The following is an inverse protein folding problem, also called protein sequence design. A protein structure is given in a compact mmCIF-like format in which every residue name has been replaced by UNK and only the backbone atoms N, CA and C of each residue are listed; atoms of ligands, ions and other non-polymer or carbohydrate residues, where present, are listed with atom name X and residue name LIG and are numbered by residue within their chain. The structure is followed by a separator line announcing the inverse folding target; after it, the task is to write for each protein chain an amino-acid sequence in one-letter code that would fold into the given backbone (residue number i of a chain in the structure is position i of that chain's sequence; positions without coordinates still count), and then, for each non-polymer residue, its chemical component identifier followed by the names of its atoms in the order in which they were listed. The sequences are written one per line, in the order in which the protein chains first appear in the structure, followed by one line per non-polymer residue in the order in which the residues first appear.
data_IF_402994644416
#
_entry.id   IF_402994644416
#
_cell.length_a   1.000
_cell.length_b   1.000
_cell.length_c   1.000
_cell.angle_alpha   90.00
_cell.angle_beta   90.00
_cell.angle_gamma   90.00
#
_symmetry.space_group_name_H-M   'P 1'
#
loop_
_entity.id
_entity.type
_entity.pdbx_description
1 polymer ?
#
# COMPACT_ATOMS: atom_id res chain seq x y z
N UNK A 1 14.03 -17.16 12.20
CA UNK A 1 12.48 -16.76 12.04
C UNK A 1 12.27 -17.47 10.93
N UNK A 2 10.66 -18.47 11.01
CA UNK A 2 10.11 -19.54 10.26
C UNK A 2 9.61 -18.85 9.09
N UNK A 3 8.90 -18.79 8.07
CA UNK A 3 8.21 -18.07 7.07
C UNK A 3 6.93 -19.41 5.88
N UNK A 4 6.24 -18.91 6.36
CA UNK A 4 4.72 -19.37 5.38
C UNK A 4 4.36 -18.78 4.89
N UNK A 5 4.07 -19.12 3.52
CA UNK A 5 4.29 -18.37 2.19
C UNK A 5 2.47 -18.75 1.87
N UNK A 6 1.99 -17.47 1.56
CA UNK A 6 0.60 -18.23 1.10
C UNK A 6 0.11 -17.56 -0.20
N UNK A 7 -0.54 -18.05 -1.52
CA UNK A 7 -0.99 -16.87 -2.55
C UNK A 7 -0.14 -17.55 -3.61
N UNK A 8 -0.54 -16.53 -4.60
CA UNK A 8 0.28 -16.73 -6.08
C UNK A 8 0.99 -15.77 -6.97
N UNK A 9 1.14 -14.65 -5.72
CA UNK A 9 2.05 -13.84 -6.43
C UNK A 9 3.53 -14.05 -6.76
N UNK A 10 4.03 -13.77 -7.67
CA UNK A 10 5.03 -14.34 -8.33
C UNK A 10 6.31 -13.82 -7.50
N UNK A 11 6.20 -12.49 -6.39
CA UNK A 11 6.78 -11.39 -5.83
C UNK A 11 7.37 -11.85 -4.98
N UNK A 12 6.61 -13.23 -4.54
CA UNK A 12 6.78 -14.48 -3.58
C UNK A 12 8.19 -14.93 -3.67
N UNK A 13 8.55 -15.08 -4.47
CA UNK A 13 10.18 -15.79 -5.46
C UNK A 13 11.23 -15.21 -4.69
N UNK A 14 10.95 -13.72 -5.00
CA UNK A 14 12.14 -12.96 -4.59
C UNK A 14 12.66 -12.81 -3.03
N UNK A 15 11.24 -12.61 -2.34
CA UNK A 15 11.38 -12.90 -0.93
C UNK A 15 12.12 -14.25 -0.85
N UNK A 16 11.29 -15.39 -1.01
CA UNK A 16 12.11 -16.74 -0.78
C UNK A 16 13.13 -16.80 -1.26
N UNK A 17 13.85 -16.64 -2.43
CA UNK A 17 15.03 -16.59 -2.67
C UNK A 17 15.89 -15.65 -1.48
N UNK A 18 15.31 -14.86 -1.12
CA UNK A 18 16.40 -13.81 -0.10
C UNK A 18 16.57 -14.61 1.31
N UNK A 19 15.32 -15.09 2.07
CA UNK A 19 15.20 -16.19 2.77
C UNK A 19 16.00 -17.27 2.59
N UNK A 20 16.77 -17.84 1.54
CA UNK A 20 17.04 -19.06 1.09
C UNK A 20 18.61 -18.68 1.04
N UNK A 21 18.97 -17.49 0.91
CA UNK A 21 20.25 -17.08 0.68
C UNK A 21 20.77 -16.86 2.23
N UNK A 22 19.91 -16.80 3.76
CA UNK A 22 20.45 -16.73 5.23
C UNK A 22 20.43 -18.24 5.36
N UNK A 23 21.34 -18.22 6.47
CA UNK A 23 21.72 -19.07 7.31
C UNK A 23 20.44 -19.47 8.82
N UNK A 24 19.94 -17.95 8.59
CA UNK A 24 19.34 -17.19 10.08
C UNK A 24 17.94 -17.73 9.76
N UNK A 25 17.06 -17.99 8.46
CA UNK A 25 15.74 -18.10 8.42
C UNK A 25 15.01 -19.26 7.54
N UNK A 26 14.45 -19.62 7.64
CA UNK A 26 13.69 -20.85 7.07
C UNK A 26 12.13 -20.64 6.45
N UNK A 27 12.36 -21.14 5.03
CA UNK A 27 10.50 -21.34 4.62
C UNK A 27 10.14 -22.82 5.47
N UNK A 28 8.96 -23.04 5.15
CA UNK A 28 7.78 -23.66 6.48
C UNK A 28 7.14 -24.07 5.30
N UNK A 29 5.88 -24.44 6.04
CA UNK A 29 4.51 -24.53 5.37
C UNK A 29 4.32 -23.78 4.61
N UNK A 30 3.94 -23.97 3.29
CA UNK A 30 3.20 -23.37 2.46
C UNK A 30 2.18 -23.48 1.34
N UNK A 31 1.07 -22.86 1.42
CA UNK A 31 -0.19 -22.84 0.63
C UNK A 31 -0.12 -21.78 -0.75
N UNK A 32 0.39 -22.47 -1.93
CA UNK A 32 0.83 -21.62 -2.53
C UNK A 32 -0.13 -22.05 -4.30
N UNK A 33 -0.03 -21.51 -4.78
CA UNK A 33 -0.50 -21.92 -6.43
C UNK A 33 0.58 -22.71 -7.06
N UNK A 34 0.36 -23.47 -7.88
CA UNK A 34 1.09 -24.59 -8.27
C UNK A 34 1.99 -24.19 -9.52
N UNK A 35 1.80 -22.88 -10.15
CA UNK A 35 2.88 -22.30 -11.04
C UNK A 35 3.82 -21.83 -10.18
N UNK A 36 3.52 -20.83 -8.85
CA UNK A 36 4.23 -20.72 -7.77
C UNK A 36 5.51 -21.69 -6.91
N UNK A 37 4.32 -22.73 -6.87
CA UNK A 37 5.25 -23.97 -5.77
C UNK A 37 6.27 -24.41 -7.36
N UNK A 38 5.97 -24.54 -8.30
CA UNK A 38 6.70 -25.11 -9.38
C UNK A 38 8.14 -24.41 -9.84
N UNK A 39 7.71 -22.62 -9.78
CA UNK A 39 8.98 -22.19 -9.58
C UNK A 39 9.92 -22.34 -8.61
N UNK A 40 9.21 -22.01 -7.45
CA UNK A 40 10.18 -22.25 -6.06
C UNK A 40 11.31 -23.45 -5.99
N UNK A 41 9.96 -24.40 -6.35
CA UNK A 41 10.98 -25.75 -6.49
C UNK A 41 12.37 -26.05 -8.04
N UNK A 42 12.00 -25.20 -9.12
CA UNK A 42 12.84 -25.15 -9.66
C UNK A 42 14.17 -24.24 -9.12
N UNK A 43 13.76 -23.16 -8.24
CA UNK A 43 14.75 -22.64 -7.80
C UNK A 43 15.93 -23.57 -6.26
N UNK A 44 15.46 -24.37 -6.41
CA UNK A 44 15.74 -25.39 -4.89
C UNK A 44 15.49 -24.73 -4.44
N UNK A 45 14.06 -24.02 -3.37
CA UNK A 45 13.65 -23.72 -2.78
C UNK A 45 13.33 -24.58 -1.85
N UNK A 46 13.55 -24.92 -0.53
CA UNK A 46 13.00 -25.77 0.25
C UNK A 46 11.48 -25.42 0.66
N UNK A 47 10.43 -26.20 0.49
CA UNK A 47 9.12 -26.35 1.52
C UNK A 47 8.41 -27.09 1.78
N UNK A 48 7.43 -26.70 2.66
CA UNK A 48 6.17 -28.28 2.81
C UNK A 48 5.40 -27.73 1.64
N UNK A 49 4.59 -28.07 1.24
CA UNK A 49 3.21 -27.63 0.52
C UNK A 49 2.47 -28.20 1.52
N UNK A 50 1.43 -27.68 1.86
CA UNK A 50 -0.48 -27.37 2.56
C UNK A 50 -1.65 -27.17 1.48
N UNK A 51 -2.17 -27.96 2.36
CA UNK A 51 -3.68 -27.94 1.58
C UNK A 51 -4.48 -26.59 1.51
N UNK A 52 -4.54 -26.30 2.53
CA UNK A 52 -5.21 -24.66 3.34
C UNK A 52 -4.13 -23.79 3.86
N UNK A 53 -4.54 -22.43 3.28
CA UNK A 53 -3.99 -21.42 4.56
C UNK A 53 -3.93 -21.81 5.96
N UNK A 54 -4.96 -22.12 6.51
CA UNK A 54 -5.60 -22.26 8.05
C UNK A 54 -4.46 -23.42 8.32
N UNK A 55 -3.63 -24.19 7.78
CA UNK A 55 -2.51 -25.37 8.37
C UNK A 55 -1.59 -24.64 7.69
N UNK A 56 -1.24 -23.96 7.24
CA UNK A 56 0.33 -22.94 7.45
C UNK A 56 0.28 -22.14 8.50
N UNK A 57 -0.71 -21.18 8.67
CA UNK A 57 -1.20 -20.25 9.66
C UNK A 57 -1.04 -20.87 10.96
N UNK A 58 -1.37 -22.36 11.92
CA UNK A 58 -1.71 -22.92 12.84
C UNK A 58 -0.32 -23.74 13.10
N UNK A 59 0.84 -23.89 12.25
CA UNK A 59 2.18 -24.25 12.63
C UNK A 59 2.81 -23.81 13.54
N UNK A 60 2.82 -24.35 14.28
CA UNK A 60 3.70 -23.61 15.68
C UNK A 60 4.76 -23.44 15.54
N UNK A 61 5.59 -23.67 14.56
CA UNK A 61 7.06 -23.38 14.26
C UNK A 61 7.09 -22.02 13.06
N UNK A 62 6.26 -21.25 12.46
CA UNK A 62 5.82 -20.47 11.75
C UNK A 62 5.89 -19.51 12.95
N UNK A 63 6.39 -18.00 12.40
CA UNK A 63 6.98 -16.82 13.06
C UNK A 63 6.51 -15.62 12.53
N UNK A 64 6.08 -15.71 10.44
CA UNK A 64 5.91 -14.52 9.80
C UNK A 64 5.48 -15.31 8.70
N UNK A 65 4.06 -15.22 8.30
CA UNK A 65 3.24 -14.97 7.14
C UNK A 65 3.33 -14.61 6.21
N UNK A 66 3.86 -14.83 5.26
CA UNK A 66 3.80 -13.64 3.98
C UNK A 66 2.65 -14.37 2.64
N UNK A 67 1.72 -13.33 2.77
CA UNK A 67 0.13 -13.15 2.49
C UNK A 67 0.46 -12.72 0.97
N UNK A 68 0.48 -13.32 -0.05
CA UNK A 68 0.99 -13.21 -1.83
C UNK A 68 -0.66 -13.15 -2.50
N UNK A 69 -1.49 -12.73 -1.94
CA UNK A 69 -2.59 -13.23 -2.30
C UNK A 69 -3.31 -12.40 -3.66
N UNK A 70 -3.81 -12.68 -4.46
CA UNK A 70 -4.04 -11.82 -5.74
C UNK A 70 -5.85 -10.78 -5.54
N UNK A 71 -6.54 -11.13 -4.68
CA UNK A 71 -7.49 -10.93 -4.54
C UNK A 71 -7.45 -9.89 -2.71
N UNK A 72 -8.13 -8.66 -3.47
CA UNK A 72 -7.57 -8.14 -1.70
C UNK A 72 -8.73 -8.55 -0.63
N UNK A 73 -9.77 -9.29 -0.59
CA UNK A 73 -10.36 -9.40 0.04
C UNK A 73 -10.16 -10.92 0.72
N UNK A 74 -9.37 -11.33 0.19
CA UNK A 74 -8.47 -13.07 0.53
C UNK A 74 -7.21 -12.67 1.76
N UNK A 75 -6.80 -11.38 0.84
CA UNK A 75 -5.65 -11.23 1.31
C UNK A 75 -5.81 -10.52 2.55
N UNK A 76 -6.79 -9.69 2.70
CA UNK A 76 -7.24 -9.03 4.59
C UNK A 76 -7.72 -10.16 5.25
N UNK A 77 -8.96 -11.55 4.45
CA UNK A 77 -8.90 -12.50 5.44
C UNK A 77 -7.25 -13.11 5.88
N UNK A 78 -6.19 -13.34 5.19
CA UNK A 78 -5.66 -14.25 5.62
C UNK A 78 -4.53 -13.52 6.55
N UNK A 79 -4.37 -12.10 6.47
CA UNK A 79 -3.57 -11.17 7.24
C UNK A 79 -4.00 -11.30 8.58
N UNK A 80 -5.56 -11.31 8.56
CA UNK A 80 -6.25 -11.10 9.46
C UNK A 80 -6.06 -12.32 10.63
N UNK A 81 -6.48 -13.40 9.51
CA UNK A 81 -6.13 -15.21 10.53
C UNK A 81 -4.71 -14.95 10.83
N UNK A 82 -3.62 -14.46 10.35
CA UNK A 82 -2.29 -14.81 10.59
C UNK A 82 -2.17 -14.06 12.35
N UNK A 83 -2.53 -12.65 12.09
CA UNK A 83 -2.62 -12.09 13.04
C UNK A 83 -2.72 -12.31 14.17
N UNK A 84 -4.24 -12.91 14.17
CA UNK A 84 -4.82 -13.76 15.35
C UNK A 84 -3.96 -14.80 15.57
N UNK A 85 -3.47 -15.50 14.84
CA UNK A 85 -2.66 -16.87 15.25
C UNK A 85 -1.50 -16.06 15.99
N UNK A 86 -1.38 -15.03 16.33
CA UNK A 86 0.15 -14.01 16.98
C UNK A 86 1.06 -14.62 16.15
N UNK A 87 0.83 -14.01 14.98
CA UNK A 87 2.00 -14.28 13.51
C UNK A 87 2.36 -13.04 13.32
N UNK A 88 3.79 -12.40 12.88
CA UNK A 88 3.89 -11.33 12.07
C UNK A 88 3.79 -11.48 10.37
N UNK A 89 3.03 -10.38 9.92
CA UNK A 89 2.64 -10.45 8.39
C UNK A 89 3.02 -9.89 7.48
N UNK A 90 3.67 -9.97 6.80
CA UNK A 90 4.45 -9.64 5.39
C UNK A 90 3.50 -9.52 4.57
N UNK A 91 3.03 -8.67 3.88
CA UNK A 91 1.86 -8.51 2.32
C UNK A 91 2.63 -8.20 1.19
N UNK A 92 2.42 -8.98 0.42
CA UNK A 92 2.49 -8.74 -0.39
C UNK A 92 0.97 -7.87 -1.39
N UNK A 93 1.25 -6.80 -1.94
CA UNK A 93 -0.33 -5.95 -2.01
C UNK A 93 -0.47 -7.16 -3.11
N UNK A 94 -1.97 -7.15 -3.14
CA UNK A 94 -2.76 -7.29 -4.67
C UNK A 94 -2.68 -6.40 -5.76
N UNK A 95 -3.39 -6.53 -7.15
CA UNK A 95 -2.60 -5.84 -8.03
C UNK A 95 -4.07 -4.54 -8.04
N UNK A 96 -4.73 -4.54 -7.68
CA UNK A 96 -5.83 -3.82 -7.53
C UNK A 96 -6.68 -3.42 -6.17
N UNK A 97 -5.21 -2.46 -5.64
CA UNK A 97 -5.73 -1.83 -4.20
C UNK A 97 -5.84 -0.76 -4.18
N UNK A 98 -6.74 -0.29 -2.74
CA UNK A 98 -7.03 1.28 -3.14
C UNK A 98 -6.73 1.57 -1.49
N UNK A 99 -7.05 2.69 -1.10
CA UNK A 99 -6.79 3.63 0.24
C UNK A 99 -7.86 2.21 1.43
N UNK A 100 -8.74 2.12 1.00
CA UNK A 100 -9.44 1.55 1.97
C UNK A 100 -8.72 -0.13 2.28
N UNK A 101 -8.00 -0.40 1.29
CA UNK A 101 -6.97 -1.40 1.50
C UNK A 101 -5.63 -1.66 2.94
N UNK A 102 -5.44 -0.16 2.91
CA UNK A 102 -4.31 0.28 3.70
C UNK A 102 -4.80 0.32 5.30
N UNK A 103 -6.11 1.25 5.31
CA UNK A 103 -6.81 1.36 5.96
C UNK A 103 -7.51 -0.09 6.86
N UNK A 104 -7.71 -0.85 6.18
CA UNK A 104 -8.15 -2.47 7.24
C UNK A 104 -6.67 -2.99 7.50
N UNK A 105 -5.49 -3.23 6.59
CA UNK A 105 -4.14 -3.12 7.11
C UNK A 105 -3.57 -2.37 8.66
N UNK A 106 -3.86 -1.18 8.70
CA UNK A 106 -4.01 -0.35 9.44
C UNK A 106 -4.58 -0.89 10.97
N UNK A 107 -5.68 -1.20 10.75
CA UNK A 107 -6.46 -1.56 11.96
C UNK A 107 -6.25 -3.30 12.62
N UNK A 108 -5.47 -3.33 11.09
CA UNK A 108 -5.07 -5.05 11.75
C UNK A 108 -3.63 -4.60 12.54
N UNK A 109 -3.33 -3.78 12.56
CA UNK A 109 -1.77 -3.71 13.39
C UNK A 109 -2.10 -2.81 14.49
N UNK A 110 -2.92 -2.36 14.72
CA UNK A 110 -3.41 -1.56 15.50
C UNK A 110 -4.15 -2.32 16.62
N UNK A 111 -4.63 -3.70 16.02
CA UNK A 111 -5.48 -4.52 16.86
C UNK A 111 -4.32 -5.66 16.98
N UNK A 112 -3.30 -5.79 16.70
CA UNK A 112 -2.38 -6.96 16.76
C UNK A 112 -1.04 -6.36 17.60
N UNK A 113 -0.45 -7.42 18.41
CA UNK A 113 0.93 -7.31 19.24
C UNK A 113 2.39 -7.66 18.07
N UNK A 114 1.27 -8.23 17.17
CA UNK A 114 3.00 -8.68 15.80
C UNK A 114 2.51 -7.38 14.70
N UNK A 115 3.97 -7.44 14.56
CA UNK A 115 4.30 -6.38 13.36
C UNK A 115 3.35 -6.96 12.20
N UNK A 116 2.87 -5.94 11.10
CA UNK A 116 2.47 -6.08 9.77
C UNK A 116 2.74 -4.72 8.56
N UNK A 117 3.72 -5.42 7.63
CA UNK A 117 4.57 -4.54 6.95
C UNK A 117 4.48 -5.14 5.18
N UNK A 118 3.85 -4.02 4.63
CA UNK A 118 3.26 -4.52 3.44
C UNK A 118 5.04 -4.26 2.36
N UNK A 119 4.98 -5.35 1.82
CA UNK A 119 6.17 -5.67 0.90
C UNK A 119 5.76 -4.73 -0.33
N UNK A 120 6.46 -3.75 -0.66
CA UNK A 120 6.34 -2.75 -1.99
C UNK A 120 7.57 -2.45 -2.41
N UNK A 121 7.60 -1.43 -3.54
CA UNK A 121 8.40 -1.53 -4.61
C UNK A 121 9.46 -0.29 -3.79
N UNK A 122 9.74 -0.14 -2.18
CA UNK A 122 10.93 0.29 -1.29
C UNK A 122 12.02 -0.41 -1.07
N UNK A 123 11.34 -1.29 -0.85
CA UNK A 123 12.03 -2.72 -0.28
C UNK A 123 13.22 -3.28 -1.48
N UNK A 124 13.19 -3.23 -2.85
CA UNK A 124 13.52 -3.61 -4.14
C UNK A 124 14.58 -2.98 -4.20
N UNK A 125 14.67 -1.48 -3.42
CA UNK A 125 15.63 -0.58 -3.65
C UNK A 125 16.62 -0.55 -2.66
N UNK A 126 18.20 -0.42 -2.84
CA UNK A 126 19.06 -0.74 -2.16
C UNK A 126 19.18 0.69 -1.83
N UNK A 127 18.30 1.80 -1.56
CA UNK A 127 18.63 3.30 -1.12
C UNK A 127 19.00 3.39 0.04
N UNK A 128 18.04 2.76 1.12
CA UNK A 128 18.44 3.17 2.78
C UNK A 128 19.86 2.28 3.30
N UNK A 129 20.71 1.92 2.19
CA UNK A 129 22.14 1.18 2.77
C UNK A 129 22.58 2.29 3.86
N UNK A 130 23.90 2.21 4.52
CA UNK A 130 24.83 2.79 5.51
C UNK A 130 25.75 3.39 4.08
N UNK A 131 26.22 2.47 2.89
CA UNK A 131 26.94 2.92 1.43
C UNK A 131 26.21 3.91 0.76
N UNK A 132 24.84 4.20 0.73
CA UNK A 132 24.69 4.98 0.04
C UNK A 132 24.16 6.27 0.71
N UNK A 133 24.80 6.39 1.71
CA UNK A 133 24.10 7.62 2.43
C UNK A 133 25.21 9.53 1.91
N UNK A 134 26.26 8.99 1.48
CA UNK A 134 27.01 10.10 -0.04
C UNK A 134 26.35 10.13 -1.00
N UNK A 135 25.36 8.84 -0.91
CA UNK A 135 24.17 9.09 -2.48
C UNK A 135 23.27 10.01 -2.67
N UNK A 136 22.87 10.37 -1.10
CA UNK A 136 21.64 11.51 -0.72
C UNK A 136 22.05 13.00 -0.68
N UNK A 137 23.80 13.06 -0.77
CA UNK A 137 23.90 14.46 -0.43
C UNK A 137 24.08 14.92 -1.92
N UNK A 138 23.67 16.23 -2.04
CA UNK A 138 23.73 17.10 -3.66
C UNK A 138 22.85 16.43 -4.69
N UNK A 139 21.53 16.19 -4.50
CA UNK A 139 20.30 14.84 -5.88
C UNK A 139 19.92 16.17 -6.03
N UNK A 140 20.23 16.26 -7.65
CA UNK A 140 19.43 16.63 -8.21
C UNK A 140 18.32 16.40 -9.12
N UNK A 141 17.97 14.86 -9.31
CA UNK A 141 16.74 14.48 -9.58
C UNK A 141 17.50 12.90 -9.62
N UNK A 142 16.12 11.72 -9.78
CA UNK A 142 16.30 10.81 -9.17
C UNK A 142 15.44 10.05 -10.75
N UNK A 143 15.23 9.32 -10.97
CA UNK A 143 15.16 8.66 -12.16
C UNK A 143 14.54 6.99 -12.17
N UNK A 144 13.53 6.46 -12.29
CA UNK A 144 13.45 5.11 -12.58
C UNK A 144 12.99 4.85 -14.00
N UNK A 145 13.42 4.01 -14.69
CA UNK A 145 13.01 3.10 -16.16
C UNK A 145 12.74 1.96 -15.66
N UNK A 146 10.96 1.71 -16.18
CA UNK A 146 10.09 0.25 -16.09
C UNK A 146 10.02 0.19 -17.77
N UNK A 147 9.74 -1.16 -17.90
CA UNK A 147 9.05 -1.92 -19.21
C UNK A 147 7.51 -1.34 -18.89
N UNK A 148 6.83 -1.13 -20.45
CA UNK A 148 5.77 -0.99 -20.11
C UNK A 148 4.99 -1.86 -20.69
N UNK A 149 3.66 -1.90 -20.03
CA UNK A 149 3.08 -3.24 -20.22
C UNK A 149 1.82 -3.46 -20.75
N UNK A 150 0.92 -4.12 -21.90
CA UNK A 150 -0.43 -3.99 -22.44
C UNK A 150 -1.54 -4.49 -21.01
N UNK A 151 -0.75 -5.41 -20.38
CA UNK A 151 -2.12 -6.06 -19.20
C UNK A 151 -2.19 -5.01 -18.54
N UNK A 152 -3.21 -3.95 -18.11
CA UNK A 152 -3.41 -2.69 -17.26
C UNK A 152 -3.50 -3.33 -15.28
N UNK A 153 -3.55 -4.54 -14.90
CA UNK A 153 -3.15 -4.89 -13.83
C UNK A 153 -1.92 -5.03 -13.91
N UNK A 154 -1.16 -5.75 -14.41
CA UNK A 154 0.34 -4.99 -14.45
C UNK A 154 1.33 -3.72 -14.44
N UNK A 155 0.38 -3.19 -15.19
CA UNK A 155 0.66 -2.24 -15.53
C UNK A 155 0.65 -0.92 -14.44
N UNK A 156 -0.76 -1.16 -13.60
CA UNK A 156 -0.96 -0.74 -12.45
C UNK A 156 -0.08 -1.19 -11.09
N UNK A 157 0.47 -2.32 -10.81
CA UNK A 157 1.32 -2.66 -10.19
C UNK A 157 2.59 -2.09 -10.28
N UNK A 158 3.43 -1.95 -11.34
CA UNK A 158 4.36 -1.51 -11.86
C UNK A 158 4.58 -0.03 -11.71
N UNK A 159 3.27 0.58 -11.51
CA UNK A 159 3.08 2.02 -10.90
C UNK A 159 3.79 2.11 -9.84
N UNK A 160 2.40 1.21 -8.60
CA UNK A 160 2.70 1.75 -7.55
C UNK A 160 3.99 1.21 -7.14
N UNK A 161 4.48 0.13 -7.62
CA UNK A 161 6.26 -0.12 -7.42
C UNK A 161 6.61 0.88 -7.23
N UNK A 162 7.10 1.45 -8.74
CA UNK A 162 8.01 2.37 -9.08
C UNK A 162 7.71 3.88 -7.86
N UNK A 163 6.85 4.38 -7.98
CA UNK A 163 5.65 5.15 -6.93
C UNK A 163 6.75 5.16 -5.61
N UNK A 164 6.30 3.72 -5.10
CA UNK A 164 7.17 3.23 -3.67
C UNK A 164 8.42 3.14 -3.89
N UNK A 165 8.90 2.93 -4.93
CA UNK A 165 10.91 2.98 -4.45
C UNK A 165 11.01 4.35 -4.70
N UNK A 166 10.59 5.42 -5.49
CA UNK A 166 11.08 6.52 -5.45
C UNK A 166 10.88 7.35 -4.03
N UNK A 167 9.67 7.25 -3.53
CA UNK A 167 9.23 7.66 -2.07
C UNK A 167 9.96 7.27 -1.23
N UNK A 168 10.31 6.05 -1.36
CA UNK A 168 11.18 4.95 -0.14
C UNK A 168 12.89 5.55 -0.56
N UNK A 169 13.03 6.94 -1.41
CA UNK A 169 14.53 7.48 -1.49
C UNK A 169 14.13 8.43 -0.04
N UNK A 170 13.37 8.42 0.37
CA UNK A 170 13.51 9.57 1.76
C UNK A 170 13.07 11.11 1.28
N UNK A 171 12.28 10.89 0.28
CA UNK A 171 11.67 12.37 -0.20
C UNK A 171 10.39 12.82 0.11
N UNK A 172 10.00 13.39 0.54
CA UNK A 172 8.40 14.04 0.47
C UNK A 172 7.72 14.35 -1.11
N UNK A 173 6.97 13.58 -1.64
CA UNK A 173 6.33 14.42 -2.23
C UNK A 173 4.99 14.20 -2.15
N UNK A 174 4.86 15.69 -2.53
CA UNK A 174 3.09 15.88 -2.52
C UNK A 174 2.29 16.78 -3.50
N UNK A 175 3.25 16.35 -5.08
CA UNK A 175 2.61 17.00 -5.99
C UNK A 175 3.10 15.52 -7.31
N UNK A 176 1.82 15.52 -8.19
CA UNK A 176 2.20 14.34 -9.58
C UNK A 176 1.83 15.20 -10.26
N UNK A 177 2.61 14.77 -11.77
CA UNK A 177 2.31 14.94 -13.04
C UNK A 177 2.61 13.46 -13.85
N UNK A 178 1.65 13.49 -14.66
CA UNK A 178 1.53 12.22 -15.34
C UNK A 178 1.04 12.47 -16.68
N UNK A 179 1.99 11.97 -17.65
CA UNK A 179 1.84 12.15 -19.21
C UNK A 179 2.38 11.04 -19.99
N UNK A 180 1.39 10.63 -20.92
CA UNK A 180 0.95 9.56 -21.95
C UNK A 180 1.39 9.94 -23.29
N UNK A 181 2.41 9.40 -23.72
CA UNK A 181 2.74 9.64 -25.53
C UNK A 181 2.04 8.05 -26.41
N UNK A 182 0.77 8.64 -26.98
CA UNK A 182 0.49 7.95 -28.01
C UNK A 182 1.62 7.44 -28.65
N UNK A 183 1.48 6.80 -29.65
CA UNK A 183 1.93 6.06 -30.64
C UNK A 183 1.21 6.65 -31.96
N UNK A 184 1.51 6.24 -33.10
CA UNK A 184 0.72 6.64 -34.83
C UNK A 184 -0.43 5.94 -34.61
N UNK A 185 -0.28 4.33 -34.15
CA UNK A 185 -1.16 3.03 -34.21
C UNK A 185 -2.44 3.31 -32.58
N UNK A 186 -1.94 4.77 -32.42
CA UNK A 186 -3.06 4.44 -30.91
C UNK A 186 -2.66 4.24 -29.35
N UNK A 187 -1.69 2.99 -29.63
CA UNK A 187 -1.01 2.05 -28.57
C UNK A 187 -0.45 3.60 -27.76
N UNK A 188 -0.10 3.10 -26.35
CA UNK A 188 0.49 3.79 -25.61
C UNK A 188 2.55 3.30 -25.94
N UNK A 189 3.12 4.63 -26.37
CA UNK A 189 4.78 4.60 -26.66
C UNK A 189 4.97 4.38 -25.61
N UNK A 190 5.13 5.41 -24.59
CA UNK A 190 5.77 5.84 -23.19
C UNK A 190 4.81 6.33 -22.57
N UNK A 191 4.85 6.23 -20.90
CA UNK A 191 4.15 7.26 -20.35
C UNK A 191 5.56 7.88 -19.38
N UNK A 192 5.31 8.83 -18.71
CA UNK A 192 6.19 9.49 -18.09
C UNK A 192 5.70 10.23 -16.73
N UNK A 193 5.82 10.21 -15.44
CA UNK A 193 5.25 10.30 -13.59
C UNK A 193 6.59 11.43 -12.92
N UNK A 194 6.05 12.17 -13.25
CA UNK A 194 6.92 13.35 -12.40
C UNK A 194 6.45 13.54 -10.79
N UNK A 195 7.60 13.19 -10.21
CA UNK A 195 7.13 13.62 -8.46
C UNK A 195 7.48 14.38 -8.27
N UNK A 196 6.93 15.35 -7.58
CA UNK A 196 7.66 16.90 -7.14
C UNK A 196 7.37 17.06 -5.37
N UNK A 197 7.89 18.08 -4.57
CA UNK A 197 7.52 18.37 -3.41
C UNK A 197 6.23 20.10 -3.90
N UNK A 198 5.72 20.78 -3.51
CA UNK A 198 5.37 22.21 -2.96
C UNK A 198 6.20 22.62 -3.32
N UNK A 199 6.22 23.79 -3.73
CA UNK A 199 6.83 25.21 -3.53
C UNK A 199 6.71 25.87 -2.52
N UNK A 200 5.96 25.52 -1.29
CA UNK A 200 5.68 25.93 0.11
C UNK A 200 7.09 25.43 1.11
N UNK A 201 7.83 24.37 1.11
CA UNK A 201 8.55 23.85 1.51
C UNK A 201 10.45 24.58 1.38
N UNK A 202 10.75 24.87 2.46
CA UNK A 202 12.07 25.49 2.75
C UNK A 202 12.96 24.32 2.24
N UNK A 203 12.50 23.28 2.10
CA UNK A 203 13.92 22.18 1.34
C UNK A 203 13.80 21.57 -0.09
N UNK A 204 14.71 22.30 -0.29
CA UNK A 204 14.91 21.76 -2.20
C UNK A 204 14.78 20.40 -2.29
N UNK A 205 13.61 19.51 -2.31
CA UNK A 205 13.08 18.39 -2.69
C UNK A 205 13.38 18.15 -4.38
N UNK A 206 14.47 17.19 -4.64
CA UNK A 206 14.75 16.49 -5.80
C UNK A 206 13.60 16.15 -6.99
N UNK A 207 13.05 16.28 -8.14
CA UNK A 207 12.12 15.59 -8.64
C UNK A 207 12.46 13.98 -9.01
N UNK A 208 11.78 13.39 -9.11
CA UNK A 208 11.63 11.98 -8.71
C UNK A 208 10.42 11.66 -10.23
N UNK A 209 11.64 10.84 -11.29
CA UNK A 209 10.95 10.63 -12.72
C UNK A 209 10.92 9.40 -12.52
N UNK A 210 9.69 8.79 -13.45
CA UNK A 210 9.16 7.38 -12.81
C UNK A 210 8.88 6.95 -14.58
N UNK A 211 9.93 6.63 -15.76
CA UNK A 211 9.61 6.28 -16.78
C UNK A 211 8.91 4.95 -17.39
N UNK A 212 7.89 4.83 -18.39
CA UNK A 212 7.26 3.48 -18.89
C UNK A 212 7.78 3.51 -20.43
N UNK A 213 8.06 2.42 -21.01
CA UNK A 213 8.61 2.76 -22.28
C UNK A 213 8.56 1.25 -22.77
N UNK A 214 7.96 0.86 -24.26
CA UNK A 214 7.63 0.11 -24.59
C UNK A 214 9.44 -0.57 -25.21
N UNK A 215 9.47 -1.62 -24.53
CA UNK A 215 11.00 -2.11 -25.18
C UNK A 215 10.64 -2.77 -26.56
N UNK A 216 11.60 -1.78 -27.35
CA UNK A 216 11.47 -2.56 -28.94
C UNK A 216 12.37 -3.79 -29.11
N UNK A 217 11.88 -4.79 -29.13
CA UNK A 217 13.12 -5.60 -29.57
C UNK A 217 14.38 -5.03 -30.25
N UNK A 218 14.99 -5.24 -30.16
CA UNK A 218 16.59 -4.46 -30.70
C UNK A 218 17.06 -5.88 -31.40
N UNK A 219 16.97 -5.30 -32.48
CA UNK A 219 17.30 -6.50 -33.98
C UNK A 219 18.65 -6.38 -34.14
N UNK A 220 19.71 -6.20 -33.39
CA UNK A 220 21.13 -6.03 -33.10
C UNK A 220 21.94 -7.36 -32.58
N UNK A 221 22.37 -8.06 -32.74
CA UNK A 221 23.34 -9.23 -32.47
C UNK A 221 24.38 -8.93 -32.09
N UNK A 222 24.44 -7.58 -31.82
CA UNK A 222 26.18 -7.44 -31.30
C UNK A 222 26.28 -6.70 -29.82
N UNK A 223 24.75 -6.62 -29.34
CA UNK A 223 25.12 -5.84 -27.59
C UNK A 223 24.55 -6.53 -26.62
N UNK A 224 25.25 -7.86 -26.66
CA UNK A 224 25.18 -8.54 -25.30
C UNK A 224 25.11 -8.84 -24.27
N UNK A 225 25.46 -7.17 -23.36
CA UNK A 225 25.94 -7.14 -22.22
C UNK A 225 25.22 -6.21 -21.42
N UNK A 226 23.77 -5.62 -22.18
CA UNK A 226 22.82 -4.98 -21.29
C UNK A 226 21.53 -5.62 -21.36
N UNK A 227 21.94 -6.70 -20.31
CA UNK A 227 20.53 -7.40 -19.50
C UNK A 227 19.39 -5.94 -19.22
N UNK A 228 18.12 -6.28 -19.38
CA UNK A 228 17.29 -5.01 -18.76
C UNK A 228 17.29 -4.60 -17.83
N UNK A 229 18.52 -4.26 -16.94
CA UNK A 229 17.98 -4.28 -15.49
C UNK A 229 17.25 -2.65 -15.13
N UNK A 230 16.33 -3.07 -14.36
CA UNK A 230 15.75 -1.54 -13.89
C UNK A 230 16.76 -1.18 -12.84
N UNK A 231 17.16 0.24 -13.01
CA UNK A 231 17.91 0.86 -12.68
C UNK A 231 17.29 2.49 -12.09
N UNK A 232 17.49 2.28 -10.54
CA UNK A 232 17.09 3.95 -10.20
C UNK A 232 18.31 4.23 -10.76
N UNK A 233 18.34 5.99 -11.61
CA UNK A 233 19.28 6.66 -11.41
C UNK A 233 19.69 7.53 -10.70
N UNK A 234 20.76 8.15 -10.03
CA UNK A 234 20.50 9.14 -8.99
C UNK A 234 21.52 10.33 -9.76
N UNK A 235 21.23 11.61 -10.28
CA UNK A 235 21.91 12.25 -10.74
C UNK A 235 21.71 13.18 -9.95
N UNK A 236 23.50 13.86 -9.23
CA UNK A 236 24.16 14.92 -8.56
C UNK A 236 24.22 16.21 -9.31
N UNK A 237 23.82 17.47 -8.53
CA UNK A 237 24.34 18.33 -8.98
C UNK A 237 25.23 19.02 -9.56
N UNK A 238 26.51 18.20 -9.47
CA UNK A 238 27.66 17.69 -10.41
C UNK A 238 27.26 17.55 -11.69
N UNK A 239 26.41 16.58 -12.07
CA UNK A 239 26.23 15.82 -13.43
C UNK A 239 26.69 14.89 -12.96
N UNK A 240 26.75 14.07 -12.18
CA UNK A 240 27.58 12.69 -11.63
C UNK A 240 26.20 11.83 -11.49
N UNK A 241 25.89 10.64 -11.85
CA UNK A 241 24.98 9.62 -12.48
C UNK A 241 25.46 8.14 -11.33
N UNK A 242 25.05 8.38 -10.40
CA UNK A 242 24.97 7.06 -9.47
C UNK A 242 23.67 6.29 -10.00
N UNK A 243 24.00 4.78 -10.81
CA UNK A 243 23.18 3.71 -10.73
C UNK A 243 23.01 2.46 -9.91
N UNK A 244 22.05 2.58 -9.48
CA UNK A 244 21.51 1.31 -8.30
C UNK A 244 20.73 0.53 -9.00
N UNK A 245 20.91 -0.75 -8.83
CA UNK A 245 20.04 -1.92 -9.45
C UNK A 245 19.05 -2.20 -8.13
N UNK A 246 17.67 -2.45 -9.22
CA UNK A 246 16.58 -2.64 -8.46
C UNK A 246 15.87 -4.26 -8.28
N UNK A 247 15.61 -4.85 -7.79
CA UNK A 247 14.77 -6.13 -8.08
C UNK A 247 13.51 -5.76 -8.62
N UNK A 248 13.21 -4.24 -8.95
CA UNK A 248 11.63 -4.27 -9.48
C UNK A 248 11.60 -4.68 -11.13
N UNK A 249 11.98 -5.59 -11.69
CA UNK A 249 11.74 -6.16 -12.70
C UNK A 249 10.68 -7.59 -12.40
N UNK A 250 9.89 -7.96 -13.39
CA UNK A 250 8.96 -9.10 -13.16
C UNK A 250 9.83 -10.61 -12.99
N UNK A 251 9.14 -11.29 -11.68
CA UNK A 251 9.97 -12.05 -11.33
C UNK A 251 10.34 -13.25 -12.54
N UNK A 252 9.57 -13.31 -13.00
CA UNK A 252 9.85 -14.73 -14.32
C UNK A 252 11.18 -14.98 -14.88
N UNK A 253 12.09 -14.14 -14.95
CA UNK A 253 12.73 -13.88 -16.10
C UNK A 253 14.41 -13.75 -15.46
N UNK A 254 14.94 -12.87 -14.51
CA UNK A 254 16.16 -12.08 -14.22
C UNK A 254 16.52 -12.69 -12.85
N UNK A 255 17.53 -12.73 -12.61
CA UNK A 255 18.31 -13.61 -11.45
C UNK A 255 18.62 -12.29 -11.08
N UNK A 256 17.71 -11.26 -10.17
CA UNK A 256 18.14 -10.85 -9.15
C UNK A 256 18.57 -12.17 -7.73
N UNK A 257 19.29 -11.99 -7.48
CA UNK A 257 20.59 -12.66 -6.95
C UNK A 257 20.71 -11.59 -6.08
N UNK A 258 19.32 -11.58 -4.83
CA UNK A 258 19.95 -11.23 -3.64
C UNK A 258 20.98 -11.94 -2.69
N UNK A 259 22.16 -11.98 -3.10
CA UNK A 259 23.05 -12.87 -2.90
C UNK A 259 23.41 -12.86 -1.33
N UNK A 260 22.83 -11.79 -1.01
CA UNK A 260 23.13 -11.57 0.64
C UNK A 260 22.53 -11.92 1.78
N UNK A 261 21.04 -11.96 1.76
CA UNK A 261 19.81 -12.25 2.22
C UNK A 261 19.46 -11.21 2.64
N UNK A 262 19.81 -9.74 2.54
CA UNK A 262 19.84 -8.23 3.55
C UNK A 262 18.10 -8.14 2.85
N UNK A 263 17.88 -7.95 2.26
CA UNK A 263 16.31 -7.98 2.06
C UNK A 263 15.40 -8.52 3.36
N UNK A 264 15.59 -10.31 3.59
CA UNK A 264 14.86 -10.64 4.54
C UNK A 264 15.29 -10.06 6.03
N UNK A 265 16.62 -9.70 5.86
CA UNK A 265 17.14 -9.22 7.52
C UNK A 265 16.69 -7.95 7.81
N UNK A 266 16.41 -6.67 6.88
CA UNK A 266 15.71 -5.76 7.27
C UNK A 266 14.12 -6.12 7.34
N UNK A 267 13.81 -7.01 6.51
CA UNK A 267 12.33 -7.14 6.68
C UNK A 267 11.98 -7.49 8.36
N UNK A 268 12.46 -8.40 8.51
CA UNK A 268 12.56 -9.04 10.07
C UNK A 268 13.35 -7.99 11.01
N UNK A 269 14.07 -7.41 10.89
CA UNK A 269 14.20 -5.96 11.82
C UNK A 269 12.95 -4.89 11.77
N UNK A 270 12.23 -4.89 10.83
CA UNK A 270 11.27 -3.63 10.54
C UNK A 270 9.81 -4.59 11.17
N UNK A 271 9.63 -5.98 11.45
CA UNK A 271 8.64 -6.65 11.49
C UNK A 271 8.36 -6.45 12.99
N UNK A 272 10.09 -6.60 13.66
CA UNK A 272 9.36 -6.34 15.40
C UNK A 272 9.31 -5.19 16.05
N UNK A 273 9.68 -4.29 15.13
CA UNK A 273 9.93 -2.65 16.06
C UNK A 273 8.31 -2.56 15.43
N UNK A 274 7.54 -1.99 15.82
CA UNK A 274 6.24 -1.60 16.01
C UNK A 274 6.47 -0.17 15.72
N UNK A 275 6.99 0.56 16.07
CA UNK A 275 7.25 1.82 15.23
C UNK A 275 7.72 2.06 13.56
N UNK A 276 8.25 1.45 13.51
CA UNK A 276 8.71 0.89 12.10
C UNK A 276 7.46 0.27 11.58
N UNK A 277 6.61 -0.43 11.44
CA UNK A 277 5.59 -0.94 11.04
C UNK A 277 4.37 0.19 10.71
N UNK A 278 4.44 0.84 11.74
CA UNK A 278 3.57 1.81 11.56
C UNK A 278 3.66 2.99 10.63
N UNK A 279 5.21 3.53 10.73
CA UNK A 279 5.70 4.52 9.72
C UNK A 279 5.54 3.44 8.25
N UNK A 280 5.84 2.18 8.01
CA UNK A 280 6.08 1.69 6.93
C UNK A 280 3.84 1.82 6.06
N UNK A 281 3.49 1.73 6.99
CA UNK A 281 1.90 1.47 6.59
C UNK A 281 1.82 3.14 6.33
N UNK A 282 2.16 3.80 7.17
CA UNK A 282 2.17 5.07 6.48
C UNK A 282 2.37 5.74 5.01
N UNK A 283 3.28 5.41 4.91
CA UNK A 283 4.11 5.31 4.10
C UNK A 283 3.63 4.87 2.56
N UNK A 284 3.23 3.42 3.21
CA UNK A 284 2.53 2.81 1.98
C UNK A 284 1.21 3.50 1.83
N UNK A 285 0.07 4.25 2.99
CA UNK A 285 -1.13 4.57 2.29
C UNK A 285 -0.59 6.23 1.46
N UNK A 286 0.56 6.74 2.04
CA UNK A 286 0.80 8.03 1.46
C UNK A 286 1.07 7.17 -0.11
N UNK A 287 1.58 6.26 -0.79
CA UNK A 287 1.93 5.78 -1.96
C UNK A 287 0.87 5.45 -2.89
N UNK A 288 -0.30 5.12 -2.22
CA UNK A 288 -1.46 5.27 -2.77
C UNK A 288 -2.36 6.26 -3.52
N UNK A 289 -2.39 6.98 -2.65
CA UNK A 289 -2.57 8.16 -2.74
C UNK A 289 -2.19 9.35 -3.73
N UNK A 290 -0.65 9.06 -3.63
CA UNK A 290 0.05 9.51 -4.90
C UNK A 290 -0.32 8.77 -5.98
N UNK A 291 -0.67 7.23 -6.08
CA UNK A 291 -1.02 6.54 -7.52
C UNK A 291 -2.04 7.18 -7.55
N UNK A 292 -3.09 6.98 -6.85
CA UNK A 292 -4.74 7.36 -6.95
C UNK A 292 -4.43 9.33 -8.06
N UNK A 293 -3.43 10.21 -7.25
CA UNK A 293 -2.95 11.11 -7.92
C UNK A 293 -2.16 11.28 -9.72
N UNK A 294 -1.60 9.97 -9.48
CA UNK A 294 -0.98 9.86 -11.08
C UNK A 294 -2.35 9.49 -11.86
N UNK A 295 -2.94 8.77 -11.81
CA UNK A 295 -4.14 8.05 -12.67
C UNK A 295 -4.91 9.51 -12.54
N UNK A 296 -6.07 10.30 -11.84
CA UNK A 296 -6.01 11.89 -11.90
C UNK A 296 -5.50 12.66 -13.12
N UNK A 297 -4.42 12.49 -12.75
CA UNK A 297 -3.33 13.26 -13.35
C UNK A 297 -3.45 12.86 -15.17
N UNK A 298 -2.90 11.78 -15.53
CA UNK A 298 -3.78 11.17 -16.81
C UNK A 298 -4.66 11.69 -17.54
N UNK A 299 -6.46 11.64 -16.66
CA UNK A 299 -7.54 11.74 -16.53
C UNK A 299 -7.55 13.29 -16.96
N UNK A 300 -6.91 14.43 -16.32
CA UNK A 300 -7.70 15.79 -16.10
C UNK A 300 -5.72 16.04 -16.71
N UNK A 301 -5.22 15.68 -17.51
CA UNK A 301 -3.81 16.21 -18.28
C UNK A 301 -3.06 17.55 -17.48
N UNK A 302 -3.49 17.83 -16.24
CA UNK A 302 -2.67 18.55 -15.15
C UNK A 302 -1.93 18.27 -13.71
N UNK A 303 -1.03 18.83 -13.38
CA UNK A 303 -0.92 18.00 -11.70
C UNK A 303 -1.34 18.43 -11.21
N UNK A 304 -1.20 17.14 -9.95
CA UNK A 304 -2.08 17.17 -9.20
C UNK A 304 -1.51 17.08 -7.76
N UNK A 305 -2.02 18.23 -6.97
CA UNK A 305 -1.35 18.11 -5.53
C UNK A 305 -1.88 17.27 -4.61
N UNK A 306 -0.80 16.02 -3.97
CA UNK A 306 -2.10 15.18 -3.19
C UNK A 306 -1.14 15.80 -1.71
N UNK A 307 -2.58 15.48 -0.63
CA UNK A 307 -2.36 15.75 0.88
C UNK A 307 -2.52 14.81 1.29
N UNK A 308 -1.68 14.37 2.15
CA UNK A 308 -1.53 13.05 2.99
C UNK A 308 -2.43 13.66 4.12
N UNK A 309 -3.94 13.32 4.21
CA UNK A 309 -4.64 13.84 5.51
C UNK A 309 -4.20 12.20 6.14
N UNK A 310 -3.85 12.53 7.59
CA UNK A 310 -3.39 10.93 8.42
C UNK A 310 -4.73 9.95 8.63
N UNK A 311 -4.36 9.05 8.42
CA UNK A 311 -5.17 7.79 8.12
C UNK A 311 -5.94 8.03 9.55
N UNK A 312 -5.47 8.21 10.44
CA UNK A 312 -6.53 8.34 11.80
C UNK A 312 -7.34 9.19 12.01
N UNK A 313 -6.94 10.34 11.45
CA UNK A 313 -8.32 11.13 11.59
C UNK A 313 -9.64 11.12 10.82
N UNK A 314 -9.52 11.05 9.28
CA UNK A 314 -10.18 10.90 8.58
C UNK A 314 -10.94 9.51 8.34
N UNK A 315 -10.44 8.44 8.54
CA UNK A 315 -11.36 7.58 8.86
C UNK A 315 -12.36 7.19 10.29
N UNK A 316 -11.47 7.61 11.35
CA UNK A 316 -11.94 7.59 12.68
C UNK A 316 -13.18 8.07 12.53
N UNK A 317 -12.80 9.81 12.00
CA UNK A 317 -14.11 10.27 11.87
C UNK A 317 -15.52 9.95 11.25
N UNK A 318 -14.78 9.08 9.74
CA UNK A 318 -16.01 7.99 8.50
C UNK A 318 -16.71 6.99 9.57
N UNK A 319 -15.77 6.53 10.36
CA UNK A 319 -16.63 5.36 10.96
C UNK A 319 -17.36 5.89 12.23
N UNK A 320 -17.15 6.92 12.50
CA UNK A 320 -17.92 7.21 14.31
C UNK A 320 -18.99 8.16 13.70
N UNK A 321 -19.17 8.64 12.44
CA UNK A 321 -20.30 9.59 11.63
C UNK A 321 -20.92 8.83 10.83
N UNK A 322 -20.72 7.12 10.67
CA UNK A 322 -22.00 5.98 10.04
C UNK A 322 -21.79 4.93 11.68
N UNK A 323 -21.39 5.29 12.50
CA UNK A 323 -21.92 4.90 13.66
C UNK A 323 -22.57 5.51 14.04
N UNK A 324 -22.63 6.65 14.28
CA UNK A 324 -23.63 7.73 15.37
C UNK A 324 -24.60 7.81 13.95
N UNK A 325 -24.29 7.94 12.82
CA UNK A 325 -25.91 8.04 11.96
C UNK A 325 -26.50 6.77 11.90
N UNK A 326 -26.46 5.72 11.74
CA UNK A 326 -26.55 4.60 12.23
C UNK A 326 -27.13 4.24 13.34
N UNK A 327 -26.79 4.46 14.88
CA UNK A 327 -27.48 4.65 16.17
C UNK A 327 -28.44 5.90 15.60
N UNK A 328 -28.42 6.77 15.52
CA UNK A 328 -29.87 7.63 15.43
C UNK A 328 -30.77 7.06 14.34
N UNK A 329 -30.57 6.57 13.23
CA UNK A 329 -31.52 6.38 12.45
C UNK A 329 -32.30 4.80 13.30
N UNK A 330 -31.77 3.99 14.00
CA UNK A 330 -32.22 2.69 14.89
C UNK A 330 -33.09 3.60 15.98
N UNK A 331 -32.64 4.42 16.67
CA UNK A 331 -33.25 5.21 17.62
C UNK A 331 -34.70 6.14 16.99
N UNK A 332 -34.72 6.48 15.41
CA UNK A 332 -35.80 7.44 14.89
C UNK A 332 -37.44 5.91 15.12
N UNK A 333 -36.50 4.81 14.80
CA UNK A 333 -37.21 3.78 14.12
C UNK A 333 -38.03 3.35 15.59
N UNK A 334 -37.32 2.96 16.22
CA UNK A 334 -37.12 2.35 17.72
C UNK A 334 -38.26 3.10 18.45
N UNK A 335 -37.89 4.76 18.52
CA UNK A 335 -38.89 5.69 18.94
C UNK A 335 -40.40 5.64 18.42
N UNK A 336 -40.48 5.73 17.00
CA UNK A 336 -41.69 5.82 16.35
C UNK A 336 -42.63 4.19 16.59
N UNK A 337 -41.68 3.11 16.50
CA UNK A 337 -42.74 1.64 16.57
C UNK A 337 -43.48 2.21 18.32
N UNK A 338 -42.29 2.43 19.24
CA UNK A 338 -42.59 2.59 20.46
C UNK A 338 -44.09 3.72 20.89
N UNK A 339 -44.14 4.62 19.99
CA UNK A 339 -44.97 6.03 19.98
C UNK A 339 -46.07 5.38 19.45
N UNK A 340 -45.99 4.45 18.41
CA UNK A 340 -47.47 3.77 17.61
C UNK A 340 -48.06 2.47 18.92
N UNK A 341 -47.25 2.14 19.53
CA UNK A 341 -47.99 1.14 20.77
C UNK A 341 -48.41 2.00 21.73
N UNK A 342 -47.75 3.22 22.11
CA UNK A 342 -48.18 3.60 23.57
C UNK A 342 -49.64 4.65 22.99
N UNK A 343 -49.83 5.38 21.45
CA UNK A 343 -50.73 5.44 21.22
C UNK A 343 -51.78 4.46 20.84
N UNK A 344 -51.37 3.50 20.54
CA UNK A 344 -52.72 2.54 21.06
C UNK A 344 -53.22 1.55 22.18
N UNK A 345 -52.20 2.08 23.43
CA UNK A 345 -52.58 1.40 24.59
C UNK A 345 -52.95 2.18 25.77
N UNK A 346 -53.27 3.58 25.39
CA UNK A 346 -53.22 4.09 26.80
C UNK A 346 -53.59 5.50 26.58
N UNK A 347 -54.78 6.26 27.17
CA UNK A 347 -55.48 7.80 26.77
C UNK A 347 -54.47 8.14 27.62
N UNK A 348 -53.48 8.75 27.50
CA UNK A 348 -52.59 9.91 28.06
C UNK A 348 -52.97 10.62 27.80
N UNK A 349 -52.49 11.81 28.99
CA UNK A 349 -53.01 13.41 28.65
C UNK A 349 -52.27 13.60 27.89
N UNK A 350 -52.38 15.06 27.31
CA UNK A 350 -52.03 15.38 26.13
C UNK A 350 -50.57 16.24 26.63
N UNK A 351 -50.73 16.79 27.49
CA UNK A 351 -49.07 17.12 28.12
C UNK A 351 -48.20 15.94 28.07
N UNK A 352 -48.54 14.87 28.22
CA UNK A 352 -47.34 14.01 28.29
C UNK A 352 -47.22 13.15 26.83
N UNK A 353 -47.58 13.67 26.14
CA UNK A 353 -47.35 13.28 24.81
C UNK A 353 -47.11 14.39 23.96
N UNK A 354 -46.73 15.66 24.54
CA UNK A 354 -46.06 16.40 23.99
C UNK A 354 -44.93 16.60 24.35
N UNK A 355 -44.39 15.75 25.56
CA UNK A 355 -43.00 15.85 26.52
C UNK A 355 -42.59 14.92 25.55
N UNK A 356 -43.49 13.57 25.11
CA UNK A 356 -42.89 12.42 24.72
C UNK A 356 -41.82 12.84 23.17
N UNK A 357 -42.56 13.88 22.63
CA UNK A 357 -42.50 14.08 21.34
C UNK A 357 -41.09 15.03 21.03
N UNK A 358 -41.22 16.04 22.09
CA UNK A 358 -40.16 16.51 22.21
C UNK A 358 -38.97 16.17 22.24
N UNK A 359 -38.96 15.21 23.96
CA UNK A 359 -37.63 14.02 23.71
C UNK A 359 -37.20 13.31 22.66
N UNK A 360 -38.37 12.60 22.17
CA UNK A 360 -37.64 12.00 20.86
C UNK A 360 -37.57 12.45 19.77
N UNK A 361 -37.54 13.95 19.09
CA UNK A 361 -37.17 14.64 18.15
C UNK A 361 -35.59 15.59 18.79
N UNK A 362 -35.16 15.64 19.77
CA UNK A 362 -34.15 16.67 20.67
C UNK A 362 -33.18 16.01 19.77
N UNK A 363 -32.83 14.83 19.97
CA UNK A 363 -31.50 13.89 19.21
C UNK A 363 -31.40 14.12 18.26
N UNK A 364 -32.41 14.18 16.78
CA UNK A 364 -32.20 14.44 15.85
C UNK A 364 -32.24 15.52 15.17
N UNK A 365 -32.35 16.88 15.97
CA UNK A 365 -32.49 17.99 15.58
C UNK A 365 -30.79 18.25 16.30
N UNK A 366 -30.49 17.94 17.30
CA UNK A 366 -29.19 18.17 17.99
C UNK A 366 -27.89 17.32 16.68
N UNK A 367 -28.14 16.61 15.95
CA UNK A 367 -27.53 15.43 15.16
C UNK A 367 -27.53 16.57 14.18
N UNK A 368 -28.27 16.99 13.49
CA UNK A 368 -28.51 17.86 12.41
C UNK A 368 -27.85 19.05 12.59
N UNK A 369 -27.89 19.88 13.67
CA UNK A 369 -27.09 20.56 14.31
C UNK A 369 -25.19 20.90 14.30
N UNK A 370 -25.39 19.75 14.98
CA UNK A 370 -23.54 19.28 14.68
C UNK A 370 -23.15 18.92 13.18
N UNK A 371 -24.12 18.40 12.31
CA UNK A 371 -23.52 18.38 11.02
C UNK A 371 -23.72 19.47 10.09
N UNK A 372 -24.26 21.04 10.64
CA UNK A 372 -24.52 21.78 10.28
C UNK A 372 -22.94 22.94 10.54
N UNK A 373 -22.66 22.52 12.26
CA UNK A 373 -21.42 22.94 12.69
C UNK A 373 -19.93 22.99 12.19
N UNK A 374 -20.04 21.54 11.90
CA UNK A 374 -18.79 21.06 11.27
C UNK A 374 -17.63 21.84 9.84
N UNK A 375 -18.63 22.16 9.42
CA UNK A 375 -17.98 22.89 8.09
C UNK A 375 -17.33 24.13 8.40
N UNK A 376 -18.50 24.87 9.66
CA UNK A 376 -17.90 26.14 10.24
C UNK A 376 -16.86 25.91 11.08
N UNK A 377 -16.56 25.05 12.03
CA UNK A 377 -15.52 24.86 12.72
C UNK A 377 -13.91 24.10 11.64
N UNK A 378 -14.35 23.88 10.06
CA UNK A 378 -12.93 23.43 9.64
C UNK A 378 -12.38 24.61 9.09
N UNK A 379 -13.02 26.18 8.67
CA UNK A 379 -12.64 27.30 8.02
C UNK A 379 -11.43 27.95 9.30
N UNK A 380 -12.06 27.90 10.52
CA UNK A 380 -10.95 28.02 11.52
C UNK A 380 -10.00 27.78 11.66
N UNK A 381 -9.33 26.35 11.71
CA UNK A 381 -8.36 25.86 11.66
C UNK A 381 -7.05 26.00 10.35
N UNK A 382 -7.76 26.88 9.13
CA UNK A 382 -7.24 27.08 7.83
C UNK A 382 -6.76 28.82 7.93
N UNK A 383 -6.91 28.97 8.98
CA UNK A 383 -6.10 30.57 9.43
C UNK A 383 -5.01 31.09 10.67
N UNK A 384 -5.02 29.36 11.20
CA UNK A 384 -3.79 29.65 12.35
C UNK A 384 -2.84 28.51 11.75
#
# INVERSE_FOLDING_TARGET
MRFAIIGQSAEAIVLADSIRATTAHQIGPCCVAGSLAAAMTGRGIAFSLVASPEEAIIDSGVDVVVVAEANVDTSISVARQASQADRHVLVIPPDEVSTAYSFELHLLLDESNFGIVPLTGRWYVAFDQPSTEEMRENVQQLSLNLPLTDDEADQRRRQLRGVDALCGCGYEYTRVTALDVPGADGRLLSRTVTLSASDASDVQVPPGILTFRNERPRNSESDQSTTNDTRLVVTKTDGTEHHITTALQSPAGSGFQSEDGTLVTRLVDHLTDRDKCQSHMDQFSNTLEMTAGLEKSLRRRRTIDVYFDGISERSAFKTQMTAIGCGVLTYVIFGMVGFLIMAQLTSLPPLVLQIARIVWIAPVVLFLIAQFLLPLARERHKND
#
